data_IF_701721871190
#
_entry.id   IF_701721871190
#
_cell.length_a   1.000
_cell.length_b   1.000
_cell.length_c   1.000
_cell.angle_alpha   90.00
_cell.angle_beta   90.00
_cell.angle_gamma   90.00
#
_symmetry.space_group_name_H-M   'P 1'
#
loop_
_entity.id
_entity.type
_entity.pdbx_description
1 polymer ?
#
# COMPACT_ATOMS: atom_id res chain seq x y z
N UNK A 1 -12.20 -14.81 -2.30
CA UNK A 1 -11.35 -15.48 -3.14
C UNK A 1 -10.31 -13.99 -3.36
N UNK A 2 -9.49 -14.67 -3.51
CA UNK A 2 -7.95 -13.07 -4.31
C UNK A 2 -8.52 -13.21 -6.09
N UNK A 3 -8.47 -11.51 -6.25
CA UNK A 3 -7.99 -11.33 -7.23
C UNK A 3 -7.34 -10.88 -7.86
N UNK A 4 -6.50 -10.49 -9.20
CA UNK A 4 -6.05 -9.62 -9.21
C UNK A 4 -6.31 -8.00 -9.49
N UNK A 5 -6.07 -6.92 -8.94
CA UNK A 5 -6.48 -5.94 -9.28
C UNK A 5 -5.45 -4.15 -9.81
N UNK A 6 -5.96 -3.74 -10.38
CA UNK A 6 -5.13 -2.60 -11.11
C UNK A 6 -5.32 -0.98 -10.71
N UNK A 7 -4.40 -0.69 -10.39
CA UNK A 7 -3.98 0.66 -9.80
C UNK A 7 -3.09 1.41 -10.31
N UNK A 8 -3.23 3.01 -9.83
CA UNK A 8 -2.11 3.97 -10.37
C UNK A 8 -2.19 5.34 -9.06
N UNK A 9 -1.34 5.79 -9.24
CA UNK A 9 -1.03 7.12 -8.26
C UNK A 9 -1.98 8.33 -9.23
N UNK A 10 -2.30 9.16 -8.16
CA UNK A 10 -3.12 10.13 -8.73
C UNK A 10 -2.83 10.95 -10.06
N UNK A 11 -1.40 10.92 -10.35
CA UNK A 11 -0.87 11.83 -11.57
C UNK A 11 -0.92 10.69 -12.90
N UNK A 12 -0.83 9.22 -12.52
CA UNK A 12 -0.61 8.37 -13.21
C UNK A 12 0.57 7.88 -13.26
N UNK A 13 1.60 8.45 -13.10
CA UNK A 13 3.02 8.17 -13.04
C UNK A 13 3.97 6.85 -12.80
N UNK A 14 2.76 6.39 -11.71
CA UNK A 14 3.02 4.85 -10.98
C UNK A 14 1.72 4.36 -11.06
N UNK A 15 2.23 2.86 -12.19
CA UNK A 15 0.98 1.66 -12.40
C UNK A 15 1.76 0.85 -11.54
N UNK A 16 0.48 0.08 -10.66
CA UNK A 16 0.94 -1.16 -9.92
C UNK A 16 -0.55 -2.28 -10.13
N UNK A 17 -0.10 -3.62 -10.11
CA UNK A 17 -1.01 -4.68 -9.58
C UNK A 17 -1.15 -5.22 -8.33
N UNK A 18 -2.23 -5.90 -7.76
CA UNK A 18 -2.13 -6.04 -6.13
C UNK A 18 -3.44 -7.39 -6.44
N UNK A 19 -2.56 -8.48 -5.93
CA UNK A 19 -3.51 -9.78 -5.52
C UNK A 19 -4.23 -9.66 -4.12
N UNK A 20 -5.65 -8.97 -4.25
CA UNK A 20 -6.12 -9.09 -2.98
C UNK A 20 -7.57 -9.84 -3.08
N UNK A 21 -8.02 -9.92 -1.45
CA UNK A 21 -9.10 -10.29 -1.75
C UNK A 21 -10.24 -9.19 -0.91
N UNK A 22 -10.80 -8.19 -1.36
CA UNK A 22 -11.72 -7.10 -0.67
C UNK A 22 -12.59 -7.83 -0.23
N UNK A 23 -13.16 -8.82 0.28
CA UNK A 23 -13.92 -9.56 1.05
C UNK A 23 -13.67 -9.66 2.48
N UNK A 24 -12.41 -9.65 2.40
CA UNK A 24 -11.85 -9.54 4.02
C UNK A 24 -11.88 -8.75 4.56
N UNK A 25 -12.50 -7.43 3.74
CA UNK A 25 -12.64 -6.43 4.54
C UNK A 25 -11.78 -5.21 4.66
N UNK A 26 -11.82 -3.82 5.03
CA UNK A 26 -11.48 -2.83 4.89
C UNK A 26 -10.99 -2.20 6.18
N UNK A 27 -9.50 -2.20 6.16
CA UNK A 27 -9.26 -1.99 7.76
C UNK A 27 -8.62 -0.18 7.64
N UNK A 28 -9.22 0.39 8.92
CA UNK A 28 -9.21 1.83 9.68
C UNK A 28 -7.93 1.64 10.45
N UNK A 29 -6.52 1.72 10.14
CA UNK A 29 -5.50 2.07 11.41
C UNK A 29 -5.97 3.67 12.12
N UNK A 30 -5.70 3.64 13.23
CA UNK A 30 -5.60 4.49 14.05
C UNK A 30 -4.21 5.33 14.52
N UNK A 31 -3.35 4.92 14.42
CA UNK A 31 -1.54 5.75 14.71
C UNK A 31 -2.13 6.67 13.67
N UNK A 32 -0.33 7.70 14.41
CA UNK A 32 -0.89 9.03 14.35
C UNK A 32 -0.82 9.13 12.31
N UNK A 33 0.56 8.17 12.14
CA UNK A 33 0.55 8.11 10.78
C UNK A 33 -0.73 8.14 9.71
N UNK A 34 -1.74 7.03 10.17
CA UNK A 34 -2.68 6.48 9.21
C UNK A 34 -3.73 7.52 9.31
N UNK A 35 -3.63 8.10 10.84
CA UNK A 35 -4.98 9.35 11.19
C UNK A 35 -4.96 9.87 10.31
N UNK A 36 -3.62 10.89 10.31
CA UNK A 36 -2.96 12.31 9.29
C UNK A 36 -2.99 11.87 7.68
N UNK A 37 -3.05 10.64 7.73
CA UNK A 37 -3.24 10.18 6.11
C UNK A 37 -4.82 10.05 5.64
N UNK A 38 -5.71 9.66 6.86
CA UNK A 38 -6.52 9.17 6.50
C UNK A 38 -7.05 8.05 5.56
N UNK A 39 -6.17 7.37 5.22
CA UNK A 39 -6.24 5.35 4.54
C UNK A 39 -7.39 4.88 4.97
N UNK A 40 -7.99 4.44 4.15
CA UNK A 40 -8.87 2.89 4.29
C UNK A 40 -8.17 1.99 3.47
N UNK A 41 -7.27 0.92 4.10
CA UNK A 41 -6.70 0.02 3.12
C UNK A 41 -7.27 -1.51 3.25
N UNK A 42 -6.78 -2.51 2.35
CA UNK A 42 -6.88 -3.43 2.23
C UNK A 42 -5.21 -4.16 2.21
N UNK A 43 -5.01 -5.56 2.79
CA UNK A 43 -3.62 -5.47 2.75
C UNK A 43 -3.51 -7.13 2.11
N UNK A 44 -2.36 -7.37 1.00
CA UNK A 44 -1.61 -8.52 0.31
C UNK A 44 -0.25 -8.57 0.80
N UNK A 45 -0.04 -9.71 0.66
CA UNK A 45 1.49 -10.32 1.10
C UNK A 45 2.63 -9.14 -0.12
N UNK A 46 3.65 -9.19 0.44
CA UNK A 46 4.61 -8.40 -0.26
C UNK A 46 4.85 -8.80 -1.79
N UNK A 47 5.28 -10.12 -2.14
CA UNK A 47 5.18 -10.97 -3.27
C UNK A 47 3.79 -10.97 -4.45
N UNK A 48 2.88 -10.13 -3.66
CA UNK A 48 1.31 -10.34 -4.26
C UNK A 48 0.94 -8.61 -4.54
N UNK A 49 2.18 -7.48 -4.36
CA UNK A 49 2.30 -6.15 -5.13
C UNK A 49 2.77 -6.27 -6.49
N UNK A 50 2.84 -5.54 -6.89
CA UNK A 50 3.73 -5.59 -8.26
C UNK A 50 3.42 -4.15 -8.95
N UNK A 51 5.05 -3.24 -8.80
CA UNK A 51 4.95 -2.41 -9.78
C UNK A 51 5.07 -2.45 -11.00
N UNK A 52 4.02 -1.99 -11.62
CA UNK A 52 4.70 -2.09 -13.33
C UNK A 52 5.42 -0.96 -14.26
N UNK A 53 5.35 0.44 -13.26
CA UNK A 53 5.84 1.47 -14.07
C UNK A 53 5.93 2.78 -13.19
N UNK A 54 6.77 3.64 -12.76
CA UNK A 54 6.97 4.37 -12.20
C UNK A 54 7.69 4.20 -10.75
N UNK A 55 8.43 2.97 -10.86
CA UNK A 55 9.19 2.37 -9.51
C UNK A 55 10.21 4.10 -9.16
N UNK A 56 10.97 4.60 -9.75
CA UNK A 56 11.71 5.58 -9.67
C UNK A 56 11.21 6.67 -9.18
N UNK A 57 10.20 6.91 -9.39
CA UNK A 57 9.20 8.21 -8.81
C UNK A 57 8.40 7.73 -7.45
N UNK A 58 8.71 6.83 -6.79
CA UNK A 58 8.20 6.31 -5.75
C UNK A 58 9.59 6.79 -4.42
N UNK A 59 9.15 6.90 -3.41
CA UNK A 59 9.64 7.78 -2.31
C UNK A 59 9.46 6.55 -0.56
N UNK A 60 10.19 6.50 0.11
CA UNK A 60 10.14 5.68 0.95
C UNK A 60 9.52 7.18 2.52
N UNK A 61 8.56 6.84 3.18
CA UNK A 61 8.38 7.30 4.38
C UNK A 61 8.56 6.34 5.53
N UNK A 62 9.66 6.87 6.32
CA UNK A 62 9.59 5.99 7.59
C UNK A 62 9.48 7.01 8.91
N UNK A 63 8.46 6.92 9.47
CA UNK A 63 8.09 7.58 10.96
C UNK A 63 9.46 7.29 12.08
N UNK A 64 10.13 8.23 12.60
CA UNK A 64 10.56 7.89 13.92
C UNK A 64 10.11 8.54 15.26
N UNK A 65 10.16 8.08 16.57
CA UNK A 65 10.09 6.16 16.29
C UNK A 65 9.13 5.89 15.63
N UNK A 66 9.23 4.39 15.24
CA UNK A 66 8.89 3.55 14.34
C UNK A 66 8.54 1.99 15.42
N UNK A 67 7.40 1.48 15.83
CA UNK A 67 6.89 0.53 15.75
C UNK A 67 6.77 -0.58 14.62
N UNK A 68 6.70 -0.40 13.83
CA UNK A 68 7.12 -1.51 12.49
C UNK A 68 8.81 -1.93 12.60
N UNK A 69 8.71 -3.27 12.28
CA UNK A 69 9.46 -3.95 12.27
C UNK A 69 10.44 -2.95 11.09
N UNK A 70 11.66 -2.70 11.03
CA UNK A 70 12.52 -2.66 10.05
C UNK A 70 12.79 -3.94 8.87
N UNK A 71 11.83 -3.89 7.87
CA UNK A 71 11.56 -4.36 6.90
C UNK A 71 13.49 -4.28 6.05
N UNK A 72 13.95 -5.30 5.18
CA UNK A 72 14.86 -5.70 4.26
C UNK A 72 14.86 -4.12 2.69
#
# INVERSE_FOLDING_TARGET
MKKTYHGSCHCGAVHFQADLDLAEGIRKCNCSFCWKLGYRKSFTAYQALRVMEGSDRMRDYKARPSNWPEGD
#
